data_IF_394966333259
#
_entry.id   IF_394966333259
#
_cell.length_a   1.000
_cell.length_b   1.000
_cell.length_c   1.000
_cell.angle_alpha   90.00
_cell.angle_beta   90.00
_cell.angle_gamma   90.00
#
_symmetry.space_group_name_H-M   'P 1'
#
loop_
_entity.id
_entity.type
_entity.pdbx_description
1 polymer ?
#
# COMPACT_ATOMS: atom_id res chain seq x y z
N UNK A 1 -11.90 8.35 -16.25
CA UNK A 1 -12.81 8.40 -17.22
C UNK A 1 -13.92 9.63 -16.43
N UNK A 2 -14.60 9.18 -15.67
CA UNK A 2 -15.58 10.05 -14.92
C UNK A 2 -15.29 11.36 -15.07
N UNK A 3 -14.18 11.83 -14.01
CA UNK A 3 -13.81 13.09 -13.93
C UNK A 3 -13.65 13.89 -15.33
N UNK A 4 -12.98 12.92 -16.70
CA UNK A 4 -13.29 13.72 -17.97
C UNK A 4 -14.61 14.28 -18.17
N UNK A 5 -15.26 13.48 -18.05
CA UNK A 5 -17.09 13.57 -18.56
C UNK A 5 -17.67 14.92 -18.20
N UNK A 6 -17.42 14.96 -16.60
CA UNK A 6 -17.89 15.84 -15.90
C UNK A 6 -17.03 16.74 -14.31
N UNK A 7 -16.20 17.43 -14.49
CA UNK A 7 -15.39 18.07 -13.26
C UNK A 7 -16.11 17.89 -11.97
N UNK A 8 -17.45 18.37 -12.01
CA UNK A 8 -18.49 18.51 -10.62
C UNK A 8 -18.01 16.74 -9.46
N UNK A 9 -17.96 15.88 -10.35
CA UNK A 9 -17.60 14.56 -10.14
C UNK A 9 -15.99 14.26 -9.23
N UNK A 10 -15.16 15.62 -9.55
CA UNK A 10 -14.26 15.43 -8.86
C UNK A 10 -13.99 15.45 -7.35
N UNK A 11 -14.73 16.24 -6.60
CA UNK A 11 -15.40 16.56 -5.52
C UNK A 11 -15.52 15.58 -4.70
N UNK A 12 -16.65 14.81 -4.86
CA UNK A 12 -17.30 13.48 -4.47
C UNK A 12 -16.46 12.25 -4.51
N UNK A 13 -15.57 11.91 -5.67
CA UNK A 13 -14.54 11.09 -6.18
C UNK A 13 -13.48 11.14 -5.19
N UNK A 14 -12.99 12.54 -4.96
CA UNK A 14 -11.87 12.91 -4.41
C UNK A 14 -12.00 12.43 -2.99
N UNK A 15 -13.11 12.59 -2.13
CA UNK A 15 -13.63 13.07 -0.79
C UNK A 15 -13.75 11.17 -0.57
N UNK A 16 -14.01 10.15 -1.46
CA UNK A 16 -14.58 9.05 -1.18
C UNK A 16 -12.99 8.08 -1.57
N UNK A 17 -11.79 8.74 -2.06
CA UNK A 17 -10.62 7.95 -1.92
C UNK A 17 -10.42 7.51 -3.63
N UNK A 18 -11.09 7.90 -4.37
CA UNK A 18 -10.99 6.75 -5.88
C UNK A 18 -9.77 7.39 -6.68
N UNK A 19 -9.40 8.45 -6.34
CA UNK A 19 -8.47 9.62 -7.17
C UNK A 19 -7.08 8.76 -7.29
N UNK A 20 -6.88 8.18 -5.90
CA UNK A 20 -5.70 7.99 -5.80
C UNK A 20 -5.28 6.09 -5.86
N UNK A 21 -4.08 6.44 -6.36
CA UNK A 21 -3.37 5.29 -6.31
C UNK A 21 -2.58 4.58 -5.15
N UNK A 22 -2.58 3.37 -4.89
CA UNK A 22 -2.25 2.54 -3.69
C UNK A 22 -0.36 2.35 -4.25
N UNK A 23 0.22 3.18 -3.41
CA UNK A 23 1.56 3.07 -3.48
C UNK A 23 2.06 1.93 -2.97
N UNK A 24 1.39 0.83 -1.93
CA UNK A 24 1.60 -0.04 -1.22
C UNK A 24 2.28 -1.14 -2.39
N UNK A 25 3.41 -1.62 -1.94
CA UNK A 25 4.64 -2.79 -2.69
C UNK A 25 5.03 -3.93 -1.24
N UNK A 26 4.99 -5.19 -2.41
CA UNK A 26 5.71 -6.04 -1.50
C UNK A 26 6.85 -5.84 -1.30
N UNK A 27 7.01 -5.25 0.37
CA UNK A 27 8.56 -5.83 1.05
C UNK A 27 9.68 -6.83 0.58
N UNK A 28 10.72 -6.54 0.34
CA UNK A 28 12.00 -7.50 -0.01
C UNK A 28 12.16 -8.30 1.23
N UNK A 29 12.63 -9.55 1.18
CA UNK A 29 13.26 -10.35 2.22
C UNK A 29 14.67 -9.51 2.34
N UNK A 30 14.80 -9.52 3.54
CA UNK A 30 16.08 -9.16 4.36
C UNK A 30 17.05 -10.08 4.98
N UNK A 31 17.89 -9.86 4.94
CA UNK A 31 18.68 -11.24 5.15
C UNK A 31 19.07 -11.70 6.50
N UNK A 32 18.82 -13.13 6.30
CA UNK A 32 18.85 -13.63 8.26
C UNK A 32 17.51 -13.58 9.06
N UNK A 33 16.36 -13.14 7.74
CA UNK A 33 15.26 -13.17 8.00
C UNK A 33 14.28 -14.50 7.53
N UNK A 34 13.11 -15.08 7.87
CA UNK A 34 12.42 -16.17 7.25
C UNK A 34 11.33 -15.30 6.59
N UNK A 35 10.75 -14.44 6.24
CA UNK A 35 10.30 -13.52 5.33
C UNK A 35 10.71 -11.58 5.39
N UNK A 36 10.12 -10.77 5.33
CA UNK A 36 10.62 -8.99 4.80
C UNK A 36 10.74 -8.91 6.38
N UNK A 37 9.95 -9.04 7.39
CA UNK A 37 10.11 -9.01 8.76
C UNK A 37 10.53 -9.92 10.23
N UNK A 38 9.75 -11.33 9.37
CA UNK A 38 9.86 -12.42 10.24
C UNK A 38 10.98 -13.26 10.86
N UNK A 39 11.73 -12.59 11.81
CA UNK A 39 12.78 -13.17 12.45
C UNK A 39 13.09 -14.61 12.77
N UNK A 40 14.12 -15.30 12.62
CA UNK A 40 14.01 -17.20 13.28
C UNK A 40 14.09 -17.05 15.01
N UNK A 41 13.49 -17.59 15.45
CA UNK A 41 13.27 -17.92 17.09
C UNK A 41 14.94 -17.64 17.38
N UNK A 42 15.18 -16.97 18.63
CA UNK A 42 16.70 -16.68 18.91
C UNK A 42 16.10 -17.56 21.05
N UNK A 43 16.66 -18.41 20.54
CA UNK A 43 17.41 -18.97 22.20
C UNK A 43 18.85 -18.38 22.90
N UNK A 44 18.47 -17.88 23.80
CA UNK A 44 19.67 -17.82 24.86
C UNK A 44 20.16 -18.52 25.51
N UNK A 45 21.41 -18.48 25.84
CA UNK A 45 21.96 -19.48 26.48
C UNK A 45 21.53 -19.25 27.95
#
# INVERSE_FOLDING_TARGET
>A
ALVKFNEEFRSPLKKNGFLTRDPRMKERKKYGLKKARRKPQFSKR
#
